data_IF_420568847091
#
_entry.id   IF_420568847091
#
_cell.length_a   1.000
_cell.length_b   1.000
_cell.length_c   1.000
_cell.angle_alpha   90.00
_cell.angle_beta   90.00
_cell.angle_gamma   90.00
#
_symmetry.space_group_name_H-M   'P 1'
#
loop_
_entity.id
_entity.type
_entity.pdbx_description
1 polymer ?
#
# COMPACT_ATOMS: atom_id res chain seq x y z
N UNK A 1 2.03 21.77 5.20
CA UNK A 1 0.63 21.20 4.84
C UNK A 1 0.31 19.97 5.82
N UNK A 2 -1.11 19.51 6.65
CA UNK A 2 -0.84 18.12 7.89
C UNK A 2 -0.76 17.18 6.80
N UNK A 3 -0.22 16.23 6.64
CA UNK A 3 -0.66 14.49 5.93
C UNK A 3 -1.95 14.49 5.36
N UNK A 4 -2.53 14.74 4.29
CA UNK A 4 -4.04 14.53 3.89
C UNK A 4 -4.32 13.17 3.33
N UNK A 5 -5.62 12.80 3.98
CA UNK A 5 -5.76 11.24 3.53
C UNK A 5 -6.59 11.28 1.91
N UNK A 6 -6.58 10.00 1.74
CA UNK A 6 -7.06 9.36 -0.09
C UNK A 6 -8.01 10.14 -0.28
N UNK A 7 -9.13 10.16 0.63
CA UNK A 7 -10.27 10.73 0.63
C UNK A 7 -10.02 12.05 -0.15
N UNK A 8 -9.74 13.21 0.69
CA UNK A 8 -9.66 14.41 0.88
C UNK A 8 -8.93 14.72 -0.17
N UNK A 9 -7.51 13.95 -0.93
CA UNK A 9 -7.13 14.45 -1.75
C UNK A 9 -7.64 14.39 -3.40
N UNK A 10 -8.51 12.85 -3.35
CA UNK A 10 -9.07 12.33 -4.17
C UNK A 10 -10.11 13.74 -4.55
N UNK A 11 -11.00 14.34 -3.45
CA UNK A 11 -11.53 15.34 -4.14
C UNK A 11 -11.01 16.31 -4.25
N UNK A 12 -9.79 16.58 -3.40
CA UNK A 12 -9.00 18.07 -4.17
C UNK A 12 -8.65 18.00 -5.80
N UNK A 13 -7.82 16.75 -6.03
CA UNK A 13 -8.07 16.30 -7.71
C UNK A 13 -9.22 16.64 -8.73
N UNK A 14 -10.15 16.48 -8.54
CA UNK A 14 -11.37 16.35 -9.14
C UNK A 14 -11.77 17.79 -9.07
N UNK A 15 -11.25 18.66 -7.99
CA UNK A 15 -11.42 20.78 -8.04
C UNK A 15 -10.42 21.13 -9.08
N UNK A 16 -9.80 20.11 -9.49
CA UNK A 16 -8.45 21.01 -10.36
C UNK A 16 -7.21 21.38 -9.49
N UNK A 17 -7.10 21.06 -8.22
CA UNK A 17 -5.57 21.52 -7.24
C UNK A 17 -5.28 20.76 -7.14
N UNK A 18 -3.97 20.86 -8.25
CA UNK A 18 -2.64 20.33 -8.35
C UNK A 18 -1.28 20.89 -7.60
N UNK A 19 -0.96 20.23 -7.14
CA UNK A 19 0.31 20.30 -6.23
C UNK A 19 1.08 19.90 -7.14
N UNK A 20 2.57 20.81 -7.08
CA UNK A 20 3.83 20.39 -7.82
C UNK A 20 4.28 19.01 -7.22
N UNK A 21 4.54 18.71 -5.85
CA UNK A 21 5.18 17.76 -4.74
C UNK A 21 3.79 16.87 -4.36
N UNK A 22 4.08 15.88 -4.66
CA UNK A 22 3.14 14.58 -3.84
C UNK A 22 4.17 13.55 -3.10
N UNK A 23 3.98 13.17 -2.30
CA UNK A 23 4.35 11.67 -1.60
C UNK A 23 3.51 11.07 -1.41
N UNK A 24 3.59 9.66 -1.97
CA UNK A 24 2.49 8.78 -1.71
C UNK A 24 3.00 7.78 -1.08
N UNK A 25 2.78 7.13 -0.10
CA UNK A 25 2.96 5.44 0.47
C UNK A 25 2.17 5.37 1.24
N UNK A 26 2.18 4.03 2.19
CA UNK A 26 1.44 3.53 2.58
C UNK A 26 1.36 1.97 2.32
N UNK A 27 0.20 0.88 3.67
CA UNK A 27 0.33 -0.38 3.65
C UNK A 27 -0.76 -0.81 2.76
N UNK A 28 -1.56 -0.18 2.14
CA UNK A 28 -2.63 -0.19 0.95
C UNK A 28 -2.26 0.19 -0.33
N UNK A 29 -1.30 -1.07 -0.70
CA UNK A 29 -0.38 -0.57 -2.49
C UNK A 29 -1.59 -0.06 -3.63
N UNK A 30 -2.54 -0.64 -3.48
CA UNK A 30 -3.60 -0.58 -4.31
C UNK A 30 -4.46 0.84 -4.38
N UNK A 31 -4.63 1.14 -2.91
CA UNK A 31 -5.13 2.65 -2.76
C UNK A 31 -3.61 3.88 -3.15
N UNK A 32 -2.41 3.37 -2.89
CA UNK A 32 -1.75 4.33 -3.45
C UNK A 32 -1.52 4.29 -4.96
N UNK A 33 -1.24 3.10 -5.84
CA UNK A 33 -1.31 3.33 -7.23
C UNK A 33 -2.77 4.05 -7.71
N UNK A 34 -3.64 3.81 -7.22
CA UNK A 34 -5.48 4.35 -7.64
C UNK A 34 -5.45 6.03 -8.21
N UNK A 35 -4.38 6.59 -6.65
CA UNK A 35 -4.33 7.50 -6.20
C UNK A 35 -3.30 8.21 -7.61
N UNK A 36 -1.89 8.00 -7.27
CA UNK A 36 -1.19 7.92 -8.46
C UNK A 36 -1.34 8.70 -10.14
N UNK A 37 -2.16 7.55 -10.42
CA UNK A 37 -3.10 7.22 -11.57
C UNK A 37 -4.27 8.65 -11.64
N UNK A 38 -4.53 8.61 -10.27
CA UNK A 38 -5.48 10.00 -10.68
C UNK A 38 -4.89 11.21 -10.71
N UNK A 39 -3.52 11.28 -10.22
CA UNK A 39 -2.74 12.22 -10.01
C UNK A 39 -2.37 12.82 -11.34
N UNK A 40 -1.71 11.43 -12.20
CA UNK A 40 -1.37 11.28 -13.69
C UNK A 40 -2.53 11.85 -14.44
N UNK A 41 -3.52 11.54 -14.45
CA UNK A 41 -4.74 11.60 -15.80
C UNK A 41 -5.52 12.91 -15.15
N UNK A 42 -5.12 13.65 -13.94
CA UNK A 42 -5.56 15.10 -14.21
C UNK A 42 -4.51 16.09 -14.10
N UNK A 43 -3.16 15.71 -14.10
CA UNK A 43 -1.79 16.14 -14.83
C UNK A 43 -2.01 16.58 -16.09
N UNK A 44 -2.18 15.25 -16.96
CA UNK A 44 -1.49 15.02 -17.61
C UNK A 44 -2.99 14.75 -18.91
N UNK A 45 -3.72 14.21 -18.75
CA UNK A 45 -5.13 14.09 -19.16
C UNK A 45 -4.86 12.37 -20.34
N UNK A 46 -4.64 12.55 -21.26
CA UNK A 46 -5.06 11.59 -22.13
C UNK A 46 -3.31 11.41 -22.91
N UNK A 47 -2.67 12.82 -22.50
CA UNK A 47 -1.39 12.61 -23.11
C UNK A 47 -0.15 11.90 -22.37
N UNK A 48 -0.47 10.54 -21.74
CA UNK A 48 0.08 10.34 -20.83
C UNK A 48 1.68 9.69 -21.40
N UNK A 49 1.92 9.49 -22.74
CA UNK A 49 2.95 8.84 -23.54
C UNK A 49 3.66 9.59 -23.70
N UNK A 50 3.56 10.98 -23.68
CA UNK A 50 4.50 12.22 -24.23
C UNK A 50 5.07 13.38 -23.11
N UNK A 51 4.32 13.30 -21.63
CA UNK A 51 4.37 14.13 -20.71
C UNK A 51 4.44 13.86 -19.65
N UNK A 52 4.09 11.93 -19.41
CA UNK A 52 4.95 11.42 -17.94
C UNK A 52 5.99 10.90 -18.14
N UNK A 53 6.97 11.36 -17.30
CA UNK A 53 8.45 10.46 -17.09
C UNK A 53 8.03 9.86 -15.76
N UNK A 54 8.60 8.36 -16.30
CA UNK A 54 8.28 7.44 -14.94
C UNK A 54 10.09 6.59 -15.01
N UNK A 55 10.35 6.78 -13.66
CA UNK A 55 11.87 6.48 -13.40
C UNK A 55 11.73 5.71 -11.76
N UNK A 56 12.60 4.53 -11.81
CA UNK A 56 12.80 3.63 -10.68
C UNK A 56 14.08 4.15 -9.98
N UNK A 57 13.17 4.77 -8.49
CA UNK A 57 14.42 5.23 -7.81
C UNK A 57 15.12 4.45 -7.51
N UNK A 58 15.63 3.36 -7.78
CA UNK A 58 16.87 2.36 -7.94
C UNK A 58 18.21 2.21 -8.58
N UNK A 59 17.19 3.04 -10.11
CA UNK A 59 18.38 3.62 -10.74
C UNK A 59 18.73 4.91 -11.01
N UNK A 60 18.03 5.74 -10.14
CA UNK A 60 17.78 7.40 -10.57
C UNK A 60 19.24 7.96 -10.53
N UNK A 61 19.07 8.39 -12.11
CA UNK A 61 20.39 9.47 -11.83
C UNK A 61 19.90 11.18 -11.59
N UNK A 62 20.54 11.52 -10.68
CA UNK A 62 20.01 12.90 -10.07
C UNK A 62 20.39 13.91 -10.58
N UNK A 63 21.20 13.93 -11.37
CA UNK A 63 21.37 15.43 -12.84
C UNK A 63 20.47 15.11 -13.58
N UNK A 64 20.47 14.16 -14.37
CA UNK A 64 19.18 13.58 -15.15
C UNK A 64 17.53 13.78 -14.68
N UNK A 65 17.57 14.27 -13.60
CA UNK A 65 16.37 14.21 -13.01
C UNK A 65 16.01 15.64 -12.95
N UNK A 66 17.09 16.53 -12.28
CA UNK A 66 17.35 17.65 -12.14
C UNK A 66 17.05 18.64 -13.73
N UNK A 67 17.74 18.11 -14.76
CA UNK A 67 17.40 18.77 -16.26
C UNK A 67 16.02 17.96 -16.50
N UNK A 68 15.59 17.34 -16.13
CA UNK A 68 14.23 16.46 -16.80
C UNK A 68 12.68 17.54 -16.02
N UNK A 69 13.11 17.94 -14.38
CA UNK A 69 12.28 18.32 -13.49
C UNK A 69 12.23 20.02 -14.53
N UNK A 70 13.11 20.26 -14.71
CA UNK A 70 13.25 21.85 -15.40
C UNK A 70 13.16 21.86 -16.90
N UNK A 71 12.73 21.00 -17.46
CA UNK A 71 12.02 20.98 -18.89
C UNK A 71 10.39 21.33 -18.80
N UNK A 72 10.08 22.69 -19.48
CA UNK A 72 8.88 22.84 -20.00
C UNK A 72 8.26 21.83 -20.32
N UNK A 73 7.00 21.41 -20.20
CA UNK A 73 5.77 21.05 -20.95
C UNK A 73 5.81 21.43 -22.13
N UNK A 74 5.50 20.31 -23.07
CA UNK A 74 5.21 20.78 -24.65
C UNK A 74 3.44 20.63 -24.91
N UNK A 75 3.39 19.90 -24.57
CA UNK A 75 2.21 18.66 -25.19
C UNK A 75 0.58 19.12 -24.54
N UNK A 76 1.30 19.23 -22.60
CA UNK A 76 0.15 19.18 -21.40
C UNK A 76 0.55 20.99 -20.81
N UNK A 77 -0.87 20.54 -19.82
CA UNK A 77 -0.40 21.95 -18.77
C UNK A 77 0.98 21.57 -17.90
N UNK A 78 1.10 20.79 -17.72
CA UNK A 78 2.10 19.84 -16.22
C UNK A 78 3.20 18.89 -16.94
N UNK A 79 4.13 19.39 -17.18
CA UNK A 79 5.20 18.14 -16.79
C UNK A 79 5.28 17.22 -15.73
N UNK A 80 4.45 15.69 -15.97
CA UNK A 80 4.58 15.10 -14.94
C UNK A 80 5.80 13.78 -15.08
N UNK A 81 6.79 13.99 -13.35
CA UNK A 81 7.39 12.98 -13.30
C UNK A 81 7.34 11.98 -11.68
N UNK A 82 6.98 10.63 -12.45
CA UNK A 82 7.07 9.79 -11.45
C UNK A 82 7.88 8.88 -10.77
N UNK A 83 8.83 9.25 -9.59
CA UNK A 83 9.28 8.25 -8.59
C UNK A 83 8.77 6.95 -8.14
N UNK A 84 9.30 5.75 -8.47
CA UNK A 84 8.89 4.87 -7.48
C UNK A 84 10.03 4.26 -6.71
N UNK A 85 9.15 4.06 -5.97
CA UNK A 85 9.72 3.39 -4.70
C UNK A 85 11.30 3.93 -4.40
N UNK A 86 11.17 5.27 -3.83
CA UNK A 86 12.48 5.88 -3.76
C UNK A 86 13.01 5.95 -2.22
N UNK A 87 13.76 4.81 -1.25
CA UNK A 87 13.95 4.92 -0.19
C UNK A 87 14.78 5.27 0.50
N UNK A 88 14.99 6.60 1.15
CA UNK A 88 16.11 7.22 2.23
C UNK A 88 16.95 6.54 2.74
N UNK A 89 17.14 5.33 2.63
CA UNK A 89 17.82 4.14 3.30
C UNK A 89 19.04 3.83 2.79
N UNK A 90 18.43 2.87 1.18
CA UNK A 90 19.33 2.95 0.02
C UNK A 90 18.53 3.08 -0.80
N UNK A 91 19.00 4.40 -1.16
CA UNK A 91 18.63 5.00 -2.50
C UNK A 91 18.83 4.72 -3.99
N UNK A 92 19.68 3.87 -3.94
CA UNK A 92 20.33 3.70 -5.40
C UNK A 92 20.82 2.51 -5.30
N UNK A 93 20.87 1.22 -5.87
CA UNK A 93 20.99 -0.51 -6.14
C UNK A 93 22.48 -0.53 -5.77
N UNK A 94 23.21 0.60 -6.52
CA UNK A 94 24.72 0.84 -6.22
C UNK A 94 25.19 1.98 -5.72
N UNK A 95 25.71 1.41 -4.12
CA UNK A 95 26.05 2.70 -3.02
C UNK A 95 27.43 2.57 -2.99
N UNK A 96 28.08 1.94 -3.78
CA UNK A 96 29.74 2.14 -3.52
C UNK A 96 30.29 3.26 -3.79
N UNK A 97 30.91 3.33 -2.50
CA UNK A 97 31.78 5.03 -2.17
C UNK A 97 30.42 6.07 -1.80
N UNK A 98 28.89 6.33 -1.95
CA UNK A 98 28.30 6.51 -1.75
C UNK A 98 27.74 6.52 -0.64
N UNK A 99 27.37 8.19 0.13
CA UNK A 99 26.72 7.85 1.36
C UNK A 99 24.91 8.38 0.98
N UNK A 100 23.84 7.06 1.96
CA UNK A 100 22.83 7.91 1.63
C UNK A 100 22.38 9.18 1.72
N UNK A 101 23.09 9.70 2.72
CA UNK A 101 22.71 11.12 3.26
C UNK A 101 23.23 12.28 2.03
N UNK A 102 24.00 12.24 1.29
CA UNK A 102 24.48 13.13 0.35
C UNK A 102 23.40 13.05 -0.87
N UNK A 103 23.52 11.44 -1.26
CA UNK A 103 22.08 11.42 -2.20
C UNK A 103 20.69 12.01 -1.83
N UNK A 104 20.11 11.91 -1.11
CA UNK A 104 19.11 12.33 -0.21
C UNK A 104 19.54 13.82 0.13
N UNK A 105 20.00 14.90 0.53
CA UNK A 105 20.64 15.98 0.52
C UNK A 105 19.91 16.20 -1.05
N UNK A 106 20.73 15.87 -1.95
CA UNK A 106 20.62 16.24 -3.50
C UNK A 106 19.48 16.60 -3.80
N UNK A 107 18.71 15.28 -3.76
CA UNK A 107 17.39 14.96 -4.30
C UNK A 107 16.52 15.82 -3.42
N UNK A 108 16.76 16.29 -2.14
CA UNK A 108 15.84 17.22 -1.43
C UNK A 108 16.29 18.95 -1.86
N UNK A 109 17.48 19.36 -2.51
CA UNK A 109 17.80 20.49 -3.04
C UNK A 109 17.38 20.38 -4.88
N UNK A 110 16.76 19.57 -5.27
CA UNK A 110 16.29 19.40 -6.79
C UNK A 110 14.58 19.49 -6.49
N UNK A 111 14.22 19.14 -5.46
CA UNK A 111 12.93 19.17 -4.84
C UNK A 111 12.11 20.46 -4.64
N UNK A 112 13.47 21.35 -3.75
CA UNK A 112 12.96 22.90 -3.25
C UNK A 112 12.48 23.44 -4.71
N UNK A 113 13.26 23.26 -5.76
CA UNK A 113 13.27 24.03 -7.01
C UNK A 113 12.36 23.54 -7.86
N UNK A 114 11.15 22.98 -8.23
CA UNK A 114 10.35 22.73 -8.76
C UNK A 114 9.30 24.10 -9.58
N UNK A 115 9.75 23.95 -10.78
CA UNK A 115 9.00 24.52 -11.61
C UNK A 115 7.52 24.56 -11.53
N UNK A 116 6.81 25.82 -11.73
CA UNK A 116 5.22 25.87 -11.47
C UNK A 116 4.71 24.53 -12.57
N UNK A 117 5.00 24.50 -13.83
CA UNK A 117 4.36 23.67 -14.65
C UNK A 117 5.12 21.94 -14.84
N UNK A 118 5.67 21.88 -13.67
CA UNK A 118 5.99 20.62 -13.44
C UNK A 118 5.76 20.05 -12.04
N UNK A 119 4.94 18.54 -12.23
CA UNK A 119 4.56 17.72 -11.35
C UNK A 119 5.36 16.47 -10.81
N UNK A 120 5.57 16.57 -9.18
CA UNK A 120 6.89 15.71 -9.11
C UNK A 120 5.67 14.95 -8.27
N UNK A 121 6.28 13.39 -8.62
CA UNK A 121 5.06 12.20 -7.90
C UNK A 121 5.77 11.55 -7.24
N UNK A 122 6.20 11.23 -5.72
CA UNK A 122 7.11 10.00 -5.00
C UNK A 122 5.85 9.28 -4.74
N UNK A 123 5.93 7.47 -5.11
CA UNK A 123 5.13 6.84 -4.59
C UNK A 123 5.75 5.38 -4.15
N UNK A 124 5.25 4.93 -3.34
CA UNK A 124 5.95 3.82 -2.47
C UNK A 124 5.17 2.57 -2.61
N UNK A 125 5.28 1.38 -3.38
CA UNK A 125 4.84 0.20 -3.60
C UNK A 125 5.48 -1.00 -3.41
N UNK A 126 6.92 -0.84 -3.23
CA UNK A 126 7.81 -1.88 -3.38
C UNK A 126 8.07 -2.36 -2.15
N UNK A 127 7.83 -1.24 -1.26
CA UNK A 127 8.41 -2.01 0.52
C UNK A 127 7.49 -1.20 1.16
N UNK A 128 7.60 -1.76 2.47
CA UNK A 128 6.60 -1.01 3.51
C UNK A 128 7.60 0.01 4.19
N UNK A 129 7.16 1.36 4.63
CA UNK A 129 7.50 2.17 5.17
C UNK A 129 6.96 2.17 6.85
N UNK A 130 7.81 1.86 7.71
CA UNK A 130 7.43 1.80 8.92
C UNK A 130 7.33 2.98 9.90
N UNK A 131 6.17 3.08 9.81
CA UNK A 131 5.12 3.74 10.64
C UNK A 131 4.63 3.77 11.97
N UNK A 132 4.33 4.92 12.71
CA UNK A 132 3.80 4.70 14.33
C UNK A 132 2.89 5.67 14.19
N UNK A 133 2.14 5.13 15.24
CA UNK A 133 0.67 6.00 15.61
C UNK A 133 0.75 6.70 16.92
N UNK A 134 0.73 7.81 16.39
CA UNK A 134 1.11 9.71 17.40
C UNK A 134 -0.11 9.54 17.69
N UNK A 135 -0.62 9.48 19.25
CA UNK A 135 -1.78 9.89 20.30
C UNK A 135 -2.05 11.39 20.00
N UNK A 136 -0.52 12.55 19.98
CA UNK A 136 -0.95 13.29 19.76
C UNK A 136 -1.70 13.89 18.57
N UNK A 137 -0.71 13.63 17.48
CA UNK A 137 -1.27 14.37 16.36
C UNK A 137 -2.86 13.04 15.88
N UNK A 138 -3.03 12.17 16.35
CA UNK A 138 -3.56 11.20 15.76
C UNK A 138 -3.11 10.55 14.19
N UNK A 139 -2.17 10.74 13.77
CA UNK A 139 -1.87 10.34 12.89
C UNK A 139 -0.73 9.29 12.73
N UNK A 140 -0.15 8.58 11.42
CA UNK A 140 1.13 7.83 11.93
C UNK A 140 1.91 8.68 11.45
N UNK A 141 3.53 8.69 11.87
CA UNK A 141 4.04 9.51 11.58
C UNK A 141 5.50 8.12 11.50
N UNK A 142 5.79 8.48 10.20
CA UNK A 142 7.28 7.86 9.71
C UNK A 142 8.60 7.93 10.41
N UNK A 143 9.16 6.79 11.23
CA UNK A 143 9.94 7.23 11.77
C UNK A 143 11.71 6.76 11.16
N UNK A 144 11.25 5.97 10.23
CA UNK A 144 12.74 6.01 9.65
C UNK A 144 13.57 7.30 8.77
N UNK A 145 14.25 6.88 8.20
CA UNK A 145 15.00 7.88 7.36
C UNK A 145 14.43 8.53 6.37
N UNK A 146 13.40 8.12 5.96
CA UNK A 146 12.16 8.20 5.08
C UNK A 146 11.55 10.04 5.52
N UNK A 147 11.74 10.03 7.13
CA UNK A 147 10.61 11.16 7.94
C UNK A 147 11.52 12.50 7.16
N UNK A 148 12.94 12.69 7.10
CA UNK A 148 12.96 13.34 6.38
C UNK A 148 12.54 14.70 5.37
N UNK A 149 12.08 13.49 4.38
CA UNK A 149 11.25 13.55 2.85
C UNK A 149 10.27 13.89 3.61
N UNK A 150 9.47 13.11 3.82
CA UNK A 150 7.96 13.34 4.35
C UNK A 150 7.75 14.37 5.04
N UNK A 151 8.38 14.67 5.79
CA UNK A 151 8.24 16.60 6.57
C UNK A 151 8.58 17.35 5.50
N UNK A 152 9.47 17.19 4.58
CA UNK A 152 9.89 18.27 3.35
C UNK A 152 8.69 18.10 2.41
N UNK A 153 7.77 17.16 1.64
CA UNK A 153 6.73 16.97 1.37
C UNK A 153 5.88 17.23 2.18
N UNK A 154 5.39 17.05 3.32
CA UNK A 154 4.37 18.03 3.84
C UNK A 154 4.34 19.53 3.71
N UNK A 155 5.79 19.73 4.10
CA UNK A 155 6.16 21.49 3.91
C UNK A 155 5.64 21.83 2.40
N UNK A 156 6.24 21.47 1.52
CA UNK A 156 6.06 22.16 0.11
C UNK A 156 5.45 21.55 -0.86
N UNK A 157 3.93 20.50 -0.57
CA UNK A 157 3.49 20.07 -1.27
C UNK A 157 2.22 18.72 -0.58
N UNK A 158 2.05 17.47 -1.02
CA UNK A 158 0.87 16.75 -0.40
C UNK A 158 1.71 15.92 -0.33
N UNK A 159 2.05 15.68 1.11
CA UNK A 159 2.04 14.36 1.90
C UNK A 159 0.78 13.11 1.78
N UNK A 160 0.39 11.71 1.85
CA UNK A 160 -0.91 11.30 1.52
C UNK A 160 -0.19 10.03 2.05
N UNK A 161 -0.58 9.52 2.95
CA UNK A 161 -0.61 7.72 3.70
C UNK A 161 -2.44 6.88 3.63
N UNK A 162 -1.50 6.10 2.36
CA UNK A 162 -2.69 4.98 2.19
C UNK A 162 -2.46 4.04 3.01
N UNK A 163 -3.05 3.93 4.30
CA UNK A 163 -3.28 3.15 5.70
C UNK A 163 -4.33 1.69 5.16
N UNK A 164 -3.75 0.42 5.46
CA UNK A 164 -4.92 -0.43 5.64
C UNK A 164 -5.97 -0.06 6.64
N UNK A 165 -7.11 -0.05 5.92
CA UNK A 165 -8.50 0.10 6.43
C UNK A 165 -8.66 -0.70 7.55
N UNK A 166 -8.98 -0.18 9.32
CA UNK A 166 -9.75 -1.23 9.74
C UNK A 166 -10.91 -1.87 9.12
N UNK A 167 -12.45 -3.00 9.76
CA UNK A 167 -12.81 -3.11 9.28
C UNK A 167 -14.24 -2.36 9.15
N UNK A 168 -14.27 -1.19 10.04
CA UNK A 168 -15.64 -0.33 10.20
C UNK A 168 -15.25 0.76 8.90
N UNK A 169 -13.72 1.33 8.91
CA UNK A 169 -13.96 2.12 7.66
C UNK A 169 -13.89 1.55 6.41
N UNK A 170 -13.45 0.50 5.89
CA UNK A 170 -13.65 -0.15 4.87
C UNK A 170 -15.12 -0.56 4.51
N UNK A 171 -16.13 -1.04 5.48
CA UNK A 171 -17.41 -1.08 5.31
C UNK A 171 -18.21 0.29 4.94
N UNK A 172 -17.62 1.56 5.07
CA UNK A 172 -18.23 2.58 4.98
C UNK A 172 -18.08 2.53 3.66
N UNK A 173 -16.86 2.24 2.95
CA UNK A 173 -15.98 2.33 1.60
C UNK A 173 -17.14 1.18 0.80
N UNK A 174 -17.48 0.30 1.43
CA UNK A 174 -18.41 -0.69 0.83
C UNK A 174 -19.76 -0.31 0.71
N UNK A 175 -20.31 0.06 1.70
CA UNK A 175 -21.58 0.75 1.49
C UNK A 175 -21.55 1.88 0.13
N UNK A 176 -20.22 2.59 -0.02
CA UNK A 176 -20.51 3.70 -1.17
C UNK A 176 -20.04 3.04 -1.95
N UNK A 177 -19.57 1.98 -2.34
CA UNK A 177 -19.54 1.44 -3.67
C UNK A 177 -20.49 0.42 -3.57
N UNK A 178 -21.51 -0.04 -3.37
CA UNK A 178 -22.26 -0.68 -3.34
C UNK A 178 -23.38 0.45 -3.99
N UNK A 179 -23.64 1.15 -3.23
CA UNK A 179 -24.45 2.72 -3.61
C UNK A 179 -24.11 2.97 -5.16
N UNK A 180 -22.71 3.42 -5.79
CA UNK A 180 -22.53 3.75 -6.97
C UNK A 180 -22.22 2.63 -7.99
N UNK A 181 -23.12 1.27 -7.36
CA UNK A 181 -23.57 0.43 -8.40
C UNK A 181 -24.95 0.33 -8.82
N UNK A 182 -25.51 1.18 -8.17
CA UNK A 182 -27.20 1.02 -8.11
C UNK A 182 -27.66 0.14 -6.83
N UNK A 183 -26.92 -0.66 -6.29
CA UNK A 183 -26.95 -1.75 -5.32
C UNK A 183 -27.70 -0.85 -3.45
N UNK A 184 -27.99 -1.66 -2.55
CA UNK A 184 -27.94 -1.38 -1.71
C UNK A 184 -27.77 -2.42 -0.14
N UNK A 185 -27.06 -1.81 0.85
CA UNK A 185 -26.11 -2.71 1.54
C UNK A 185 -26.56 -2.28 3.15
N UNK A 186 -26.78 -3.01 3.99
CA UNK A 186 -26.39 -2.46 5.49
C UNK A 186 -25.20 -2.16 5.82
N UNK A 187 -24.35 -1.55 6.92
CA UNK A 187 -23.38 -1.37 7.04
C UNK A 187 -23.16 -2.54 8.31
N UNK A 188 -23.60 -3.18 8.65
CA UNK A 188 -23.22 -4.19 9.14
C UNK A 188 -22.78 -5.48 8.15
N UNK A 189 -23.77 -5.64 7.39
CA UNK A 189 -23.31 -6.95 6.06
C UNK A 189 -22.05 -6.37 5.44
N UNK A 190 -21.66 -4.92 5.10
CA UNK A 190 -20.62 -4.49 4.56
C UNK A 190 -19.55 -4.56 5.57
N UNK A 191 -19.49 -4.83 6.88
CA UNK A 191 -18.35 -4.95 7.72
C UNK A 191 -18.10 -6.45 7.99
N UNK A 192 -18.96 -7.32 7.68
CA UNK A 192 -18.87 -8.77 7.15
C UNK A 192 -18.19 -9.21 6.18
N UNK A 193 -18.38 -8.50 4.86
CA UNK A 193 -17.49 -8.46 3.71
C UNK A 193 -16.23 -8.28 4.03
N UNK A 194 -16.48 -7.15 4.59
CA UNK A 194 -14.66 -6.82 5.21
C UNK A 194 -13.88 -7.18 5.89
N UNK A 195 -14.66 -8.19 7.37
CA UNK A 195 -13.74 -9.15 7.60
C UNK A 195 -13.94 -10.36 7.25
N UNK A 196 -14.86 -10.72 6.31
CA UNK A 196 -14.64 -12.33 5.57
C UNK A 196 -13.61 -12.03 3.85
N UNK A 197 -13.04 -11.29 3.94
CA UNK A 197 -11.94 -10.31 2.90
C UNK A 197 -10.35 -10.33 3.71
N UNK A 198 -10.80 -10.21 4.99
CA UNK A 198 -9.49 -9.69 5.64
C UNK A 198 -8.91 -8.12 5.60
N UNK A 199 -10.01 -7.21 5.16
CA UNK A 199 -9.95 -5.97 4.74
C UNK A 199 -8.89 -5.88 3.57
N UNK A 200 -8.81 -7.05 2.76
CA UNK A 200 -8.21 -6.76 1.69
C UNK A 200 -8.89 -6.06 0.35
N UNK A 201 -8.42 -4.51 -0.10
CA UNK A 201 -9.25 -4.14 -1.02
C UNK A 201 -9.74 -4.47 -2.30
N UNK A 202 -8.50 -5.63 -2.39
CA UNK A 202 -9.00 -6.22 -3.92
C UNK A 202 -10.26 -7.37 -4.10
N UNK A 203 -9.80 -8.61 -3.06
CA UNK A 203 -10.53 -8.83 -2.94
C UNK A 203 -12.10 -8.68 -2.78
N UNK A 204 -12.37 -7.67 -1.99
CA UNK A 204 -13.33 -6.65 -1.85
C UNK A 204 -14.46 -6.50 -2.88
N UNK A 205 -13.37 -5.56 -3.53
CA UNK A 205 -14.01 -5.18 -4.52
C UNK A 205 -14.62 -5.92 -6.10
N UNK A 206 -13.59 -7.26 -6.04
CA UNK A 206 -14.39 -8.15 -6.68
C UNK A 206 -15.61 -8.99 -6.05
N UNK A 207 -15.70 -9.10 -4.86
CA UNK A 207 -16.87 -9.78 -3.64
C UNK A 207 -18.07 -8.82 -4.02
N UNK A 208 -17.93 -7.52 -4.20
CA UNK A 208 -18.64 -6.52 -4.32
C UNK A 208 -19.29 -6.64 -6.12
N UNK A 209 -18.94 -6.81 -6.74
CA UNK A 209 -18.81 -6.87 -8.15
C UNK A 209 -19.77 -8.05 -8.37
N UNK A 210 -20.01 -9.14 -7.89
CA UNK A 210 -20.30 -10.64 -7.62
C UNK A 210 -21.44 -10.20 -6.66
N UNK A 211 -21.80 -9.61 -5.97
CA UNK A 211 -22.80 -9.25 -4.91
C UNK A 211 -23.69 -8.61 -5.65
N UNK A 212 -23.26 -7.27 -6.34
CA UNK A 212 -23.97 -6.52 -6.96
C UNK A 212 -24.99 -7.39 -8.55
N UNK A 213 -23.85 -7.99 -9.28
CA UNK A 213 -24.60 -8.64 -10.34
C UNK A 213 -25.80 -9.53 -9.74
N UNK A 214 -25.25 -10.27 -8.88
CA UNK A 214 -26.56 -11.48 -8.00
C UNK A 214 -27.51 -10.58 -7.99
N UNK A 215 -27.58 -9.10 -6.98
CA UNK A 215 -28.73 -8.69 -6.31
C UNK A 215 -29.67 -8.29 -7.78
N UNK A 216 -28.79 -7.27 -8.63
CA UNK A 216 -29.70 -6.87 -9.35
C UNK A 216 -30.25 -5.82 -8.99
N UNK A 217 -29.67 -4.94 -7.61
CA UNK A 217 -30.55 -3.35 -7.78
C UNK A 217 -31.19 -3.69 -5.94
N UNK A 218 -31.40 -4.95 -5.69
CA UNK A 218 -32.35 -5.23 -5.08
C UNK A 218 -30.72 -5.10 -3.45
N UNK A 219 -31.01 -4.82 -2.30
CA UNK A 219 -30.48 -4.81 -1.32
C UNK A 219 -29.64 -6.51 -1.18
N UNK A 220 -28.54 -6.04 -0.41
CA UNK A 220 -27.27 -7.43 -0.39
C UNK A 220 -27.81 -7.67 1.12
N UNK A 221 -27.87 -8.66 1.03
CA UNK A 221 -28.70 -9.24 2.66
C UNK A 221 -27.29 -10.48 3.00
N UNK A 222 -27.48 -10.79 4.31
CA UNK A 222 -26.52 -11.63 5.20
C UNK A 222 -26.47 -13.12 4.41
N UNK A 223 -27.78 -13.34 3.56
CA UNK A 223 -28.07 -15.11 2.62
C UNK A 223 -27.30 -14.65 1.41
N UNK A 224 -27.43 -13.43 1.07
CA UNK A 224 -26.24 -13.44 -0.54
C UNK A 224 -25.22 -13.60 -0.06
N UNK A 225 -24.78 -12.51 1.19
CA UNK A 225 -23.21 -12.95 1.50
C UNK A 225 -22.73 -14.32 1.99
N UNK A 226 -23.24 -15.06 2.54
CA UNK A 226 -23.37 -16.16 2.82
C UNK A 226 -22.89 -17.54 1.89
N UNK A 227 -23.61 -17.26 1.19
CA UNK A 227 -23.71 -17.82 -0.83
C UNK A 227 -22.82 -17.92 -1.43
N UNK A 228 -22.44 -16.25 -1.58
CA UNK A 228 -21.35 -15.83 -2.81
C UNK A 228 -20.14 -15.39 -2.36
N UNK A 229 -20.12 -15.10 -1.08
CA UNK A 229 -18.62 -14.05 -0.69
C UNK A 229 -17.91 -15.57 0.11
N UNK A 230 -16.78 -16.11 -0.36
CA UNK A 230 -15.91 -16.81 0.22
C UNK A 230 -15.32 -16.32 1.35
N UNK A 231 -14.82 -16.68 2.48
CA UNK A 231 -14.28 -16.08 3.88
C UNK A 231 -12.56 -16.37 3.40
N UNK A 232 -12.41 -15.44 2.67
CA UNK A 232 -10.48 -15.87 2.73
C UNK A 232 -9.94 -15.79 4.31
N UNK A 233 -8.67 -16.33 4.34
CA UNK A 233 -8.21 -17.36 5.55
C UNK A 233 -6.39 -16.76 5.48
N UNK A 234 -6.37 -15.98 5.92
CA UNK A 234 -4.46 -16.03 6.63
C UNK A 234 -3.61 -16.64 6.81
N UNK A 235 -4.78 -17.90 6.87
CA UNK A 235 -3.72 -19.14 7.33
C UNK A 235 -3.13 -19.49 6.37
N UNK A 236 -1.43 -18.96 7.08
CA UNK A 236 -0.12 -19.51 6.09
C UNK A 236 0.25 -21.27 7.03
N UNK A 237 1.16 -21.63 6.51
CA UNK A 237 2.09 -22.93 6.58
C UNK A 237 2.66 -22.63 7.54
N UNK A 238 3.42 -20.86 7.87
CA UNK A 238 4.54 -19.98 8.99
C UNK A 238 3.28 -20.75 10.23
N UNK A 239 1.93 -20.18 9.62
CA UNK A 239 1.19 -19.95 11.12
C UNK A 239 0.83 -21.69 11.50
N UNK A 240 0.59 -22.34 10.85
CA UNK A 240 0.72 -23.72 11.42
C UNK A 240 1.65 -24.38 11.77
N UNK A 241 2.94 -23.75 11.54
CA UNK A 241 3.77 -24.39 11.87
C UNK A 241 4.62 -24.22 13.79
N UNK A 242 3.93 -22.39 13.60
CA UNK A 242 4.00 -22.03 14.71
C UNK A 242 3.16 -22.65 15.44
N UNK A 243 2.10 -22.99 15.49
CA UNK A 243 0.78 -22.91 16.20
C UNK A 243 1.03 -24.17 16.82
N UNK A 244 1.88 -25.53 15.83
CA UNK A 244 2.47 -26.59 16.40
C UNK A 244 3.27 -26.49 17.43
N UNK A 245 4.21 -25.64 17.21
CA UNK A 245 5.29 -25.27 17.86
C UNK A 245 4.84 -24.54 19.23
N UNK A 246 4.03 -24.28 19.22
CA UNK A 246 3.21 -23.31 20.36
C UNK A 246 2.11 -24.23 21.01
N UNK A 247 2.21 -25.75 20.30
CA UNK A 247 1.17 -26.92 21.60
C UNK A 247 0.02 -26.42 21.01
N UNK A 248 -0.59 -25.29 20.44
CA UNK A 248 -2.06 -24.16 19.73
C UNK A 248 -2.58 -25.08 19.56
N UNK A 249 -3.36 -26.66 19.82
CA UNK A 249 -4.16 -27.19 19.19
C UNK A 249 -5.11 -26.52 18.45
N UNK A 250 -5.98 -25.87 18.87
CA UNK A 250 -7.33 -25.52 18.54
C UNK A 250 -6.95 -24.39 17.03
N UNK A 251 -5.62 -23.96 17.04
CA UNK A 251 -5.41 -23.08 16.07
C UNK A 251 -4.54 -23.99 15.23
N UNK A 252 -3.68 -24.97 15.41
CA UNK A 252 -3.05 -26.14 14.29
C UNK A 252 -4.26 -27.05 13.66
N UNK A 253 -5.55 -27.28 14.45
CA UNK A 253 -6.15 -27.97 13.71
C UNK A 253 -6.82 -27.08 12.58
N UNK A 254 -7.65 -26.00 13.11
CA UNK A 254 -8.15 -24.93 11.90
C UNK A 254 -7.22 -24.54 11.03
N UNK A 255 -6.10 -24.72 11.21
CA UNK A 255 -4.94 -24.20 9.94
C UNK A 255 -5.33 -25.28 9.14
N UNK A 256 -5.22 -26.45 9.58
CA UNK A 256 -5.11 -27.92 8.73
C UNK A 256 -6.45 -27.80 8.14
N UNK A 257 -7.64 -27.57 8.47
CA UNK A 257 -8.68 -27.72 7.77
C UNK A 257 -8.65 -26.02 6.66
N UNK A 258 -8.18 -25.05 7.39
CA UNK A 258 -8.19 -24.03 6.26
C UNK A 258 -6.84 -24.01 5.13
N UNK A 259 -6.18 -24.74 5.01
CA UNK A 259 -4.90 -25.10 4.01
C UNK A 259 -5.42 -25.63 3.01
N UNK A 260 -6.40 -26.72 3.04
CA UNK A 260 -6.64 -27.38 2.03
C UNK A 260 -5.58 -28.50 2.17
N UNK A 261 -5.02 -29.43 3.30
CA UNK A 261 -3.77 -30.28 2.68
C UNK A 261 -4.00 -30.86 1.55
N UNK A 262 -3.17 -30.63 0.53
CA UNK A 262 -3.18 -31.82 -0.97
C UNK A 262 -2.04 -31.90 -0.94
N UNK A 263 -2.25 -33.11 -2.41
CA UNK A 263 -0.67 -33.83 -2.81
C UNK A 263 0.73 -32.76 -3.36
N UNK A 264 0.07 -31.29 -3.40
CA UNK A 264 0.92 -30.16 -4.01
C UNK A 264 1.75 -29.72 -2.73
N UNK A 265 0.54 -28.98 -1.79
CA UNK A 265 1.28 -28.34 -0.73
C UNK A 265 1.66 -29.29 1.09
N UNK A 266 1.43 -30.54 0.68
CA UNK A 266 1.90 -31.44 1.96
C UNK A 266 3.36 -31.64 2.02
N UNK A 267 4.06 -31.65 1.46
CA UNK A 267 5.62 -31.81 1.24
C UNK A 267 6.38 -30.03 1.99
N UNK A 268 5.92 -29.20 1.41
CA UNK A 268 5.55 -28.15 1.61
C UNK A 268 5.37 -28.10 2.88
N UNK A 269 4.01 -28.21 3.79
CA UNK A 269 3.95 -28.26 4.95
C UNK A 269 4.69 -28.79 6.09
N UNK A 270 5.09 -30.39 5.72
CA UNK A 270 5.62 -31.11 6.56
C UNK A 270 7.41 -30.22 6.80
N UNK A 271 7.86 -29.75 5.41
CA UNK A 271 9.03 -28.94 5.98
C UNK A 271 9.09 -28.02 6.32
N UNK A 272 8.37 -26.71 6.36
CA UNK A 272 7.94 -25.94 7.11
C UNK A 272 7.83 -26.67 8.57
N UNK A 273 7.25 -27.04 9.22
CA UNK A 273 6.60 -27.54 10.50
C UNK A 273 8.17 -28.26 10.50
N UNK A 274 8.83 -29.21 10.18
CA UNK A 274 10.65 -29.76 10.62
C UNK A 274 11.01 -28.89 11.03
N UNK A 275 11.40 -27.60 9.94
CA UNK A 275 12.21 -26.66 10.03
C UNK A 275 11.69 -25.88 11.22
N UNK A 276 10.88 -25.67 11.72
CA UNK A 276 10.28 -24.80 13.47
C UNK A 276 10.64 -26.06 14.48
N UNK A 277 10.89 -26.78 14.34
CA UNK A 277 11.02 -27.79 15.11
C UNK A 277 12.83 -27.77 14.95
N UNK A 278 13.88 -27.51 14.31
CA UNK A 278 15.12 -28.10 13.91
C UNK A 278 15.48 -26.36 14.20
N UNK A 279 15.05 -25.29 14.30
CA UNK A 279 15.17 -24.03 14.72
C UNK A 279 15.16 -24.13 16.12
N UNK A 280 14.34 -24.18 17.04
CA UNK A 280 13.91 -24.74 18.03
C UNK A 280 15.10 -25.24 18.82
N UNK A 281 15.41 -26.31 18.17
CA UNK A 281 16.71 -27.18 18.27
C UNK A 281 18.13 -26.64 18.32
N UNK A 282 18.21 -26.08 17.34
CA UNK A 282 19.48 -25.20 17.14
C UNK A 282 19.12 -23.54 18.77
N UNK A 283 18.30 -23.27 19.15
CA UNK A 283 18.09 -22.31 20.00
C UNK A 283 18.46 -23.05 21.17
N UNK A 284 17.81 -24.32 21.53
CA UNK A 284 17.90 -24.95 22.58
C UNK A 284 20.01 -25.55 22.90
N UNK A 285 20.44 -25.47 21.79
CA UNK A 285 21.62 -26.18 21.66
C UNK A 285 22.77 -24.42 22.10
N UNK A 286 22.35 -23.29 20.93
CA UNK A 286 22.90 -22.34 21.29
C UNK A 286 22.65 -21.74 23.06
N UNK A 287 21.56 -21.92 23.93
CA UNK A 287 21.41 -21.46 25.14
C UNK A 287 22.00 -22.37 25.94
N UNK A 288 22.18 -23.73 26.05
CA UNK A 288 23.44 -24.58 26.24
C UNK A 288 24.78 -24.41 26.73
N UNK A 289 24.96 -23.85 25.23
CA UNK A 289 26.64 -23.45 24.58
C UNK A 289 26.54 -21.70 25.60
N UNK A 290 25.57 -21.20 25.93
CA UNK A 290 26.51 -20.11 26.29
C UNK A 290 26.26 -19.09 25.72
N UNK A 291 25.49 -19.39 24.36
CA UNK A 291 25.64 -17.79 23.20
C UNK A 291 23.90 -17.93 23.44
#
# INVERSE_FOLDING_TARGET
MPQIDPKSLSAQLKKGQLANLYYIYGSDINSVEQITKQIIKTAVGDNEEFALTKINAKYIDLPSLDDTISMMPMISDYNCILINDYNCEKPLDDMRGRKAEDINKKLLDILKNIPPATIVILNVTGFVIETKYDYKSGKNIIKDKNKKLADFASKNGILCECAVKNSNDLAKDIVNKVSSRGGMIRLENARQIAEMCLCDTLAVNNEIDKLCMYAQGREITEDMINLLVHRQNDMTVYKLANAVAFMDRFTAFKAIDELNIDYSNKLYIFSAIANTFIDLYRAACGKQSGK
#
